data_IF_640228257356
#
_entry.id   IF_640228257356
#
_cell.length_a   1.000
_cell.length_b   1.000
_cell.length_c   1.000
_cell.angle_alpha   90.00
_cell.angle_beta   90.00
_cell.angle_gamma   90.00
#
_symmetry.space_group_name_H-M   'P 1'
#
loop_
_entity.id
_entity.type
_entity.pdbx_description
1 polymer ?
#
# COMPACT_ATOMS: atom_id res chain seq x y z
N UNK A 1 23.34 -55.94 -21.69
CA UNK A 1 23.48 -54.70 -22.59
C UNK A 1 22.18 -53.80 -22.46
N UNK A 2 21.67 -53.62 -22.01
CA UNK A 2 21.60 -51.96 -21.63
C UNK A 2 21.54 -51.12 -22.57
N UNK A 3 20.46 -50.21 -22.81
CA UNK A 3 19.97 -49.05 -22.22
C UNK A 3 18.68 -48.82 -22.89
N UNK A 4 17.71 -48.77 -22.19
CA UNK A 4 16.89 -47.44 -21.54
C UNK A 4 15.81 -46.43 -22.20
N UNK A 5 14.34 -46.61 -21.96
CA UNK A 5 13.34 -45.17 -22.04
C UNK A 5 13.85 -43.67 -22.65
N UNK A 6 13.39 -43.53 -23.48
CA UNK A 6 12.74 -41.83 -24.14
C UNK A 6 11.51 -41.83 -22.96
N UNK A 7 11.67 -41.87 -21.61
CA UNK A 7 10.38 -41.31 -20.84
C UNK A 7 10.47 -39.40 -21.39
N UNK A 8 9.31 -39.31 -22.11
CA UNK A 8 8.86 -37.26 -21.94
C UNK A 8 8.50 -37.66 -20.86
N UNK A 9 9.05 -36.89 -19.51
CA UNK A 9 8.87 -36.41 -18.53
C UNK A 9 8.30 -34.99 -18.96
N UNK A 10 6.99 -34.66 -18.21
CA UNK A 10 5.96 -33.46 -18.54
C UNK A 10 7.60 -32.62 -17.29
N UNK A 11 8.50 -32.05 -17.62
CA UNK A 11 8.51 -31.04 -16.98
C UNK A 11 7.48 -29.83 -17.14
N UNK A 12 6.74 -30.15 -15.76
CA UNK A 12 5.78 -29.07 -15.11
C UNK A 12 6.64 -27.96 -14.64
N UNK A 13 7.50 -27.34 -15.55
CA UNK A 13 7.71 -25.93 -15.21
C UNK A 13 7.35 -25.28 -15.02
N UNK A 14 6.55 -25.10 -13.59
CA UNK A 14 5.59 -24.05 -13.31
C UNK A 14 6.25 -22.47 -13.62
N UNK A 15 5.83 -22.12 -15.03
CA UNK A 15 6.79 -20.56 -15.07
C UNK A 15 5.95 -19.14 -14.81
N UNK A 16 6.74 -18.82 -13.97
CA UNK A 16 6.21 -17.23 -13.73
C UNK A 16 5.33 -16.96 -14.49
N UNK A 17 4.14 -16.52 -14.13
CA UNK A 17 3.17 -15.61 -15.37
C UNK A 17 3.72 -14.44 -15.71
N UNK A 18 3.75 -14.12 -17.28
CA UNK A 18 4.87 -12.82 -17.67
C UNK A 18 4.12 -11.67 -17.13
N UNK A 19 2.49 -11.16 -16.47
CA UNK A 19 2.04 -10.25 -16.22
C UNK A 19 2.65 -10.21 -14.57
N UNK A 20 3.29 -10.60 -13.69
CA UNK A 20 4.31 -10.56 -12.96
C UNK A 20 5.05 -9.39 -12.91
N UNK A 21 5.91 -10.14 -13.68
CA UNK A 21 7.09 -9.17 -14.17
C UNK A 21 6.77 -7.81 -14.98
N UNK A 22 5.60 -7.73 -15.50
CA UNK A 22 4.88 -6.63 -16.21
C UNK A 22 5.03 -5.77 -15.31
N UNK A 23 4.19 -5.55 -14.08
CA UNK A 23 3.38 -4.98 -13.16
C UNK A 23 4.36 -4.69 -11.98
N UNK A 24 5.64 -5.68 -11.61
CA UNK A 24 6.54 -4.95 -10.80
C UNK A 24 7.39 -4.14 -11.38
N UNK A 25 7.53 -4.37 -13.19
CA UNK A 25 8.67 -3.06 -13.76
C UNK A 25 7.81 -1.58 -13.76
N UNK A 26 6.21 -1.72 -14.24
CA UNK A 26 5.74 -0.89 -14.50
C UNK A 26 5.70 0.03 -12.69
N UNK A 27 5.39 -0.68 -11.56
CA UNK A 27 5.50 -0.07 -10.32
C UNK A 27 6.54 0.45 -9.75
N UNK A 28 8.25 -0.28 -10.10
CA UNK A 28 8.93 0.69 -10.36
C UNK A 28 9.39 1.65 -11.31
N UNK A 29 8.85 1.91 -12.07
CA UNK A 29 8.79 2.78 -13.30
C UNK A 29 8.03 4.09 -12.91
N UNK A 30 6.87 4.08 -12.08
CA UNK A 30 5.99 4.97 -11.82
C UNK A 30 6.45 5.54 -10.65
N UNK A 31 7.69 5.29 -9.95
CA UNK A 31 7.99 6.35 -8.55
C UNK A 31 7.10 5.93 -7.84
N UNK A 32 6.04 4.59 -7.35
CA UNK A 32 4.98 5.21 -6.71
C UNK A 32 5.70 4.50 -5.01
N UNK A 33 6.77 3.95 -5.21
CA UNK A 33 6.98 3.53 -3.93
C UNK A 33 8.58 4.68 -3.87
N UNK A 34 8.45 5.14 -2.37
CA UNK A 34 9.44 6.23 -2.09
C UNK A 34 10.15 5.17 -0.91
N UNK A 35 11.72 4.97 -1.26
CA UNK A 35 12.33 3.70 -0.09
C UNK A 35 12.59 5.42 1.49
N UNK A 36 12.18 4.67 2.29
CA UNK A 36 12.07 5.51 3.65
C UNK A 36 12.46 4.28 4.82
N UNK A 37 12.34 4.65 6.14
CA UNK A 37 13.01 4.15 7.42
C UNK A 37 12.11 3.11 7.42
N UNK A 38 11.18 3.10 7.00
CA UNK A 38 9.71 1.96 6.98
C UNK A 38 9.73 0.84 5.49
N UNK A 39 9.82 1.38 4.74
CA UNK A 39 9.79 1.17 3.13
C UNK A 39 11.15 0.69 2.85
N UNK A 40 12.14 -0.69 2.54
CA UNK A 40 13.41 -0.55 2.46
C UNK A 40 13.50 -1.28 1.24
N UNK A 41 14.30 -1.02 0.20
CA UNK A 41 14.43 -2.13 -1.01
C UNK A 41 15.13 -3.42 0.44
N UNK A 42 15.17 -4.32 -0.23
CA UNK A 42 15.58 -5.59 0.36
C UNK A 42 16.45 -6.64 -0.93
N UNK A 43 17.10 -7.18 -0.45
CA UNK A 43 17.71 -8.75 -1.27
C UNK A 43 16.78 -9.46 -2.04
N UNK A 44 17.01 -9.57 -3.34
CA UNK A 44 16.16 -10.50 -4.41
C UNK A 44 16.15 -11.67 -3.00
N UNK A 45 14.57 -12.35 -2.97
CA UNK A 45 14.06 -13.63 -3.05
C UNK A 45 14.18 -14.91 -3.85
N UNK A 46 14.80 -16.03 -3.49
CA UNK A 46 14.98 -16.93 -4.71
C UNK A 46 14.17 -17.87 -3.78
N UNK A 47 13.25 -18.36 -3.84
CA UNK A 47 11.76 -19.32 -3.38
C UNK A 47 12.22 -20.68 -4.18
N UNK A 48 11.94 -21.64 -4.00
CA UNK A 48 11.71 -22.78 -4.78
C UNK A 48 11.03 -22.54 -5.99
N UNK A 49 11.97 -23.28 -7.00
CA UNK A 49 11.37 -23.40 -8.01
C UNK A 49 11.26 -22.09 -8.89
N UNK A 50 9.70 -21.36 -9.42
CA UNK A 50 9.37 -19.72 -9.48
C UNK A 50 9.25 -18.91 -8.51
N UNK A 51 9.04 -19.79 -7.56
CA UNK A 51 8.58 -18.22 -6.33
C UNK A 51 9.65 -17.44 -6.12
N UNK A 52 9.29 -16.22 -5.44
CA UNK A 52 10.21 -15.29 -4.87
C UNK A 52 10.36 -13.74 -6.22
N UNK A 53 10.90 -13.16 -5.84
CA UNK A 53 10.65 -11.93 -6.24
C UNK A 53 11.74 -11.26 -6.31
N UNK A 54 12.23 -10.04 -7.75
CA UNK A 54 13.50 -9.99 -7.99
C UNK A 54 13.41 -8.44 -7.16
N UNK A 55 12.88 -7.37 -7.03
CA UNK A 55 13.03 -6.13 -6.35
C UNK A 55 11.95 -6.40 -4.90
N UNK A 56 11.99 -6.77 -4.10
CA UNK A 56 11.05 -6.53 -2.93
C UNK A 56 11.75 -5.57 -2.19
N UNK A 57 10.38 -5.38 -1.14
CA UNK A 57 11.04 -4.49 -0.41
C UNK A 57 10.16 -4.86 1.12
N UNK A 58 11.09 -4.44 2.16
CA UNK A 58 10.74 -4.42 3.29
C UNK A 58 10.01 -3.33 4.08
N UNK A 59 8.88 -4.20 4.68
CA UNK A 59 8.07 -2.79 4.70
C UNK A 59 7.80 -3.45 6.24
N UNK A 60 8.00 -2.01 7.17
CA UNK A 60 7.91 -2.15 8.66
C UNK A 60 6.62 -1.75 9.19
N UNK A 61 5.90 -0.56 8.46
CA UNK A 61 5.47 0.64 8.82
C UNK A 61 4.22 1.35 7.27
N UNK A 62 3.30 1.75 7.38
CA UNK A 62 2.63 2.12 6.40
C UNK A 62 2.26 4.06 6.96
N UNK A 63 1.49 4.52 6.13
CA UNK A 63 0.66 5.81 6.09
C UNK A 63 2.60 6.97 6.80
N UNK A 64 3.58 6.74 6.29
CA UNK A 64 4.96 7.81 6.53
C UNK A 64 5.14 6.94 8.05
N UNK A 65 4.79 6.00 8.75
CA UNK A 65 5.24 5.26 9.92
C UNK A 65 4.16 5.73 10.93
N UNK A 66 3.11 6.47 10.45
CA UNK A 66 2.33 6.14 11.76
C UNK A 66 1.50 4.99 11.85
N UNK A 67 1.19 3.95 11.01
CA UNK A 67 0.62 2.82 11.31
C UNK A 67 1.35 1.29 11.26
N UNK A 68 2.50 1.24 12.25
CA UNK A 68 3.44 0.03 12.29
C UNK A 68 2.59 -1.57 11.80
N UNK A 69 3.55 -1.91 11.26
CA UNK A 69 3.01 -3.32 10.67
C UNK A 69 3.80 -4.75 11.90
N UNK A 70 2.58 -5.21 12.32
CA UNK A 70 3.15 -6.29 13.57
C UNK A 70 4.33 -7.06 13.56
N UNK A 71 5.15 -7.24 12.12
CA UNK A 71 6.25 -7.38 12.07
C UNK A 71 6.62 -7.03 10.17
N UNK A 72 7.62 -6.83 10.35
CA UNK A 72 8.64 -6.34 9.09
C UNK A 72 8.07 -7.62 8.42
N UNK A 73 7.46 -7.29 6.90
CA UNK A 73 7.38 -8.09 5.80
C UNK A 73 7.99 -8.08 4.24
N UNK A 74 8.28 -8.53 3.72
CA UNK A 74 8.88 -8.82 2.65
C UNK A 74 7.33 -8.23 1.59
N UNK A 75 7.01 -7.16 0.83
CA UNK A 75 6.44 -7.09 -0.30
C UNK A 75 6.66 -6.94 -1.62
N UNK A 76 5.88 -6.96 -2.98
CA UNK A 76 5.93 -6.59 -4.43
C UNK A 76 5.70 -4.91 -4.40
N UNK A 77 6.80 -4.77 -4.91
CA UNK A 77 6.26 -3.02 -5.40
C UNK A 77 4.85 -2.73 -5.23
N UNK A 78 3.83 -3.40 -6.24
CA UNK A 78 2.93 -2.99 -6.49
C UNK A 78 1.84 -2.99 -4.93
N UNK A 79 2.07 -4.63 -4.36
CA UNK A 79 1.50 -4.33 -3.18
C UNK A 79 1.27 -2.93 -2.20
N UNK A 80 2.16 -2.04 -2.24
CA UNK A 80 2.56 -1.06 -1.18
C UNK A 80 1.98 0.16 -1.48
N UNK A 81 1.78 0.23 -3.07
CA UNK A 81 0.69 1.37 -2.83
C UNK A 81 -0.46 1.08 -2.94
N UNK A 82 -0.85 -0.49 -2.56
CA UNK A 82 -2.39 -0.64 -2.67
C UNK A 82 -2.76 -0.63 -0.99
N UNK A 83 -1.76 -0.94 -0.28
CA UNK A 83 -2.18 -1.32 1.30
C UNK A 83 -1.95 0.55 1.64
N UNK A 84 -0.99 0.98 1.38
CA UNK A 84 -1.43 2.73 1.61
C UNK A 84 -2.80 3.12 1.49
N UNK A 85 -2.93 2.50 0.48
CA UNK A 85 -4.16 3.46 -0.32
C UNK A 85 -5.44 3.16 0.93
N UNK A 86 -5.51 1.46 1.38
CA UNK A 86 -6.47 0.69 1.66
C UNK A 86 -6.15 1.09 3.23
N UNK A 87 -5.28 2.27 3.81
CA UNK A 87 -5.33 1.85 5.07
C UNK A 87 -5.61 3.59 5.43
N UNK A 88 -5.34 4.67 4.20
CA UNK A 88 -5.72 5.92 4.22
C UNK A 88 -7.27 6.56 3.99
N UNK A 89 -7.73 5.27 3.53
CA UNK A 89 -8.99 5.54 2.86
C UNK A 89 -10.54 5.01 2.72
N UNK A 90 -9.36 3.52 3.56
CA UNK A 90 -10.66 2.56 4.29
C UNK A 90 -10.59 2.37 5.68
N UNK A 91 -9.29 2.19 6.15
CA UNK A 91 -8.83 1.91 7.57
C UNK A 91 -9.30 2.93 8.91
N UNK A 92 -8.15 3.91 8.26
CA UNK A 92 -8.45 5.55 8.93
C UNK A 92 -10.06 5.87 9.10
N UNK A 93 -10.64 5.55 7.71
CA UNK A 93 -11.88 6.77 8.19
C UNK A 93 -13.11 5.87 8.55
N UNK A 94 -12.98 4.27 8.78
CA UNK A 94 -13.37 3.33 9.40
C UNK A 94 -13.39 3.37 10.70
N UNK A 95 -12.11 3.60 11.29
CA UNK A 95 -11.66 3.51 12.55
C UNK A 95 -12.53 4.55 13.32
N UNK A 96 -12.62 6.07 12.46
CA UNK A 96 -12.60 7.27 13.26
C UNK A 96 -14.29 7.42 12.95
N UNK A 97 -15.05 6.44 12.28
CA UNK A 97 -16.38 5.71 11.90
C UNK A 97 -16.95 5.48 13.00
N UNK A 98 -16.33 4.52 13.50
CA UNK A 98 -16.65 3.54 14.40
C UNK A 98 -16.35 3.25 15.79
N UNK A 99 -15.11 4.62 16.42
CA UNK A 99 -14.41 4.32 17.66
C UNK A 99 -14.10 5.65 17.53
N UNK A 100 -14.10 6.37 16.72
CA UNK A 100 -13.31 7.93 17.07
C UNK A 100 -12.03 8.58 17.49
N UNK A 101 -11.42 7.00 16.74
CA UNK A 101 -9.88 6.96 16.95
C UNK A 101 -9.39 6.67 15.95
N UNK A 102 -8.06 6.75 15.53
CA UNK A 102 -7.28 6.04 14.19
C UNK A 102 -7.04 4.42 14.73
N UNK A 103 -6.53 3.90 13.85
CA UNK A 103 -5.61 2.22 13.71
C UNK A 103 -4.11 3.14 14.05
N UNK A 104 -3.45 2.33 15.05
CA UNK A 104 -2.10 3.02 15.42
C UNK A 104 -1.27 1.52 15.01
N UNK A 105 -1.30 0.06 14.78
CA UNK A 105 -1.14 -0.86 13.99
C UNK A 105 -1.62 -1.65 13.02
N UNK A 106 -1.67 -2.47 12.02
CA UNK A 106 -1.67 -3.38 11.34
C UNK A 106 -1.17 -4.48 11.84
N UNK A 107 -1.86 -6.04 12.22
CA UNK A 107 -1.75 -7.03 12.48
C UNK A 107 -1.40 -8.21 11.59
N UNK A 108 -0.50 -8.76 11.22
CA UNK A 108 0.01 -9.56 10.11
C UNK A 108 0.39 -10.73 10.20
N UNK A 109 -0.30 -11.36 9.11
CA UNK A 109 0.39 -12.89 9.17
C UNK A 109 1.65 -13.59 8.53
N UNK A 110 1.40 -13.17 7.49
CA UNK A 110 3.03 -13.19 6.08
C UNK A 110 2.38 -12.48 4.92
N UNK A 111 3.36 -12.28 4.72
CA UNK A 111 3.90 -12.06 3.15
C UNK A 111 4.50 -13.02 2.28
N UNK A 112 5.10 -13.58 1.97
CA UNK A 112 5.91 -14.38 1.55
C UNK A 112 5.93 -15.72 2.20
N UNK A 113 4.96 -16.77 1.18
CA UNK A 113 5.54 -18.38 1.75
C UNK A 113 5.12 -19.02 0.17
N UNK A 114 6.56 -19.74 -0.24
CA UNK A 114 6.29 -20.88 -1.24
C UNK A 114 5.41 -21.80 -1.47
N UNK A 115 4.00 -21.81 -1.54
CA UNK A 115 3.24 -23.01 -1.67
C UNK A 115 1.84 -22.50 -3.16
N UNK A 116 1.56 -24.01 -3.42
CA UNK A 116 0.02 -23.80 -4.03
C UNK A 116 -0.85 -23.26 -3.40
N UNK A 117 -1.97 -22.59 -4.05
CA UNK A 117 -3.14 -22.22 -3.28
C UNK A 117 -3.94 -23.07 -2.54
N UNK A 118 -4.34 -22.86 -1.33
CA UNK A 118 -4.97 -23.50 -0.48
C UNK A 118 -4.23 -24.55 -0.07
N UNK A 119 -2.89 -25.08 -0.30
CA UNK A 119 -2.07 -26.07 -0.20
C UNK A 119 -2.84 -27.37 -0.68
N UNK A 120 -3.19 -27.17 -1.96
CA UNK A 120 -3.85 -28.15 -2.83
C UNK A 120 -3.14 -28.62 -3.88
N UNK A 121 -2.44 -29.67 -3.98
CA UNK A 121 -1.52 -30.08 -5.00
C UNK A 121 -2.06 -30.23 -6.37
N UNK A 122 -1.33 -29.56 -7.39
CA UNK A 122 -1.90 -29.34 -8.35
C UNK A 122 -2.08 -28.28 -9.09
N UNK A 123 -2.77 -27.28 -7.73
CA UNK A 123 -3.11 -25.88 -8.21
C UNK A 123 -2.20 -25.22 -8.12
N UNK A 124 -2.30 -23.99 -8.97
CA UNK A 124 -1.60 -22.56 -8.97
C UNK A 124 -1.02 -22.69 -7.73
N UNK A 125 0.22 -21.60 -8.28
CA UNK A 125 0.73 -20.84 -6.90
C UNK A 125 0.33 -19.61 -6.29
N UNK A 126 0.05 -19.85 -5.17
CA UNK A 126 -0.37 -18.43 -4.44
C UNK A 126 -0.26 -17.21 -4.66
N UNK A 127 -0.19 -15.98 -4.49
CA UNK A 127 0.27 -15.00 -4.85
C UNK A 127 1.06 -14.22 -3.31
N UNK A 128 0.91 -15.24 -2.03
CA UNK A 128 2.39 -15.41 -1.32
C UNK A 128 3.22 -16.04 -2.03
N UNK A 129 3.73 -16.86 -3.18
CA UNK A 129 4.58 -17.63 -3.19
C UNK A 129 5.62 -15.96 -3.87
N UNK A 130 4.97 -15.02 -4.22
CA UNK A 130 5.81 -13.63 -5.22
C UNK A 130 5.64 -12.51 -4.52
N UNK A 131 5.14 -12.72 -2.74
CA UNK A 131 5.30 -11.53 -1.83
C UNK A 131 4.22 -10.52 -2.48
N UNK A 132 3.03 -10.73 -3.21
CA UNK A 132 1.91 -10.14 -4.44
C UNK A 132 0.69 -10.01 -3.13
N UNK A 133 0.89 -10.81 -2.39
CA UNK A 133 -0.41 -11.33 -1.24
C UNK A 133 0.28 -10.49 0.44
N UNK A 134 -0.83 -10.41 1.33
CA UNK A 134 -0.56 -9.71 2.86
C UNK A 134 -1.83 -10.95 3.48
N UNK A 135 -2.05 -11.41 4.56
CA UNK A 135 -2.39 -11.71 5.15
C UNK A 135 -2.54 -10.80 6.85
N UNK A 136 -3.81 -10.37 6.91
CA UNK A 136 -3.84 -9.04 8.14
C UNK A 136 -5.35 -9.92 8.73
N UNK A 137 -4.44 -10.07 10.47
CA UNK A 137 -5.44 -10.86 11.68
C UNK A 137 -6.31 -10.18 12.50
N UNK A 138 -5.98 -8.38 11.95
CA UNK A 138 -6.28 -7.56 12.99
C UNK A 138 -6.01 -6.53 13.20
N UNK A 139 -6.39 -5.50 13.85
CA UNK A 139 -6.37 -3.86 13.95
C UNK A 139 -5.99 -3.62 15.22
N UNK A 140 -4.75 -2.69 15.74
CA UNK A 140 -4.80 -2.06 16.96
C UNK A 140 -5.10 -0.81 16.93
N UNK A 141 -6.05 -0.21 18.21
CA UNK A 141 -6.59 1.06 17.94
C UNK A 141 -5.24 1.87 19.02
N UNK A 142 -5.80 3.45 19.32
CA UNK A 142 -5.22 4.44 19.75
C UNK A 142 -4.98 4.41 20.63
N UNK A 143 -6.00 3.89 21.90
CA UNK A 143 -6.51 3.60 23.44
C UNK A 143 -6.10 2.36 23.68
N UNK A 144 -4.94 1.30 22.90
CA UNK A 144 -4.38 -0.03 22.93
C UNK A 144 -5.15 -1.42 22.95
N UNK A 145 -6.40 -0.71 22.85
CA UNK A 145 -7.62 -2.04 22.36
C UNK A 145 -7.21 -2.34 20.98
N UNK A 146 -7.21 -4.11 21.15
CA UNK A 146 -7.33 -4.61 19.65
C UNK A 146 -7.78 -4.95 19.32
N UNK A 147 -8.81 -4.87 17.83
CA UNK A 147 -9.62 -5.35 16.71
C UNK A 147 -9.15 -7.04 16.14
N UNK A 148 -9.46 -7.93 17.29
CA UNK A 148 -8.80 -9.27 16.52
C UNK A 148 -10.25 -9.89 15.44
N UNK A 149 -9.89 -10.10 13.91
CA UNK A 149 -10.88 -10.88 13.25
C UNK A 149 -11.42 -12.01 13.35
N UNK A 150 -10.70 -13.23 13.88
CA UNK A 150 -10.69 -13.98 14.74
C UNK A 150 -12.23 -13.80 15.20
N UNK A 151 -11.60 -13.20 16.28
CA UNK A 151 -12.42 -12.78 17.58
C UNK A 151 -13.97 -11.89 17.26
N UNK A 152 -13.82 -11.04 16.58
CA UNK A 152 -14.69 -10.03 16.60
C UNK A 152 -15.76 -10.18 15.67
N UNK A 153 -15.47 -10.76 14.45
CA UNK A 153 -16.12 -10.54 13.09
C UNK A 153 -17.05 -11.18 13.58
N UNK A 154 -17.54 -11.97 14.15
CA UNK A 154 -18.97 -12.88 14.77
C UNK A 154 -19.02 -11.95 15.88
N UNK A 155 -18.29 -12.37 17.09
CA UNK A 155 -18.41 -12.29 18.47
C UNK A 155 -18.35 -10.84 19.27
N UNK A 156 -17.60 -9.78 18.07
CA UNK A 156 -17.39 -8.17 18.66
C UNK A 156 -18.64 -7.73 19.18
N UNK A 157 -18.45 -6.81 19.20
CA UNK A 157 -19.51 -5.23 19.44
C UNK A 157 -20.04 -4.85 18.31
N UNK A 158 -21.17 -4.52 18.07
CA UNK A 158 -22.06 -3.46 16.76
C UNK A 158 -20.79 -2.69 16.20
N UNK A 159 -19.67 -2.05 16.75
CA UNK A 159 -19.12 -1.08 16.51
C UNK A 159 -17.45 -1.82 15.58
N UNK A 160 -17.22 -3.25 16.44
CA UNK A 160 -16.30 -3.39 16.01
C UNK A 160 -16.53 -4.29 14.63
N UNK A 161 -17.58 -5.19 14.70
CA UNK A 161 -17.88 -6.08 13.34
C UNK A 161 -18.42 -5.02 12.06
N UNK A 162 -19.37 -4.12 12.23
CA UNK A 162 -19.37 -3.40 11.28
C UNK A 162 -17.92 -2.61 10.55
N UNK A 163 -17.09 -2.20 11.75
CA UNK A 163 -15.78 -1.71 11.56
C UNK A 163 -14.58 -2.82 10.38
N UNK A 164 -14.77 -4.15 10.94
CA UNK A 164 -14.16 -5.04 10.23
C UNK A 164 -14.85 -5.36 8.69
N UNK A 165 -16.24 -5.36 8.81
CA UNK A 165 -17.39 -5.09 7.31
C UNK A 165 -16.30 -4.20 6.61
N UNK A 166 -16.61 -2.42 6.82
CA UNK A 166 -16.22 -1.84 6.27
C UNK A 166 -14.71 -1.87 5.65
N UNK A 167 -14.01 -2.16 6.49
CA UNK A 167 -12.20 -2.59 6.47
C UNK A 167 -12.52 -3.80 5.27
N UNK A 168 -13.02 -5.06 5.15
CA UNK A 168 -13.07 -5.70 4.31
C UNK A 168 -13.35 -5.27 2.96
N UNK A 169 -14.67 -4.87 2.68
CA UNK A 169 -15.69 -4.31 1.62
C UNK A 169 -14.67 -3.34 1.14
N UNK A 170 -14.15 -2.34 1.54
CA UNK A 170 -13.15 -1.34 1.35
C UNK A 170 -11.98 -2.25 0.73
N UNK A 171 -11.27 -2.95 1.54
CA UNK A 171 -10.21 -3.46 0.11
C UNK A 171 -10.79 -3.80 -1.33
N UNK A 172 -11.86 -4.32 -1.16
CA UNK A 172 -11.83 -4.68 -2.74
C UNK A 172 -11.87 -3.48 -3.42
N UNK A 173 -12.02 -2.61 -3.22
CA UNK A 173 -11.11 -1.18 -4.44
C UNK A 173 -10.02 -1.45 -4.54
N UNK A 174 -9.11 -1.93 -3.92
CA UNK A 174 -7.49 -1.91 -3.94
C UNK A 174 -7.08 -3.27 -4.62
N UNK A 175 -7.40 -4.33 -4.12
CA UNK A 175 -7.15 -5.35 -4.30
C UNK A 175 -7.93 -6.18 -4.99
N UNK A 176 -7.18 -7.32 -6.09
CA UNK A 176 -8.03 -7.73 -6.81
C UNK A 176 -8.61 -9.68 -6.32
N UNK A 177 -7.94 -9.45 -5.26
CA UNK A 177 -8.48 -10.86 -4.18
C UNK A 177 -8.42 -10.24 -2.78
N UNK A 178 -9.56 -10.20 -1.95
CA UNK A 178 -10.04 -10.05 -1.12
C UNK A 178 -10.64 -10.98 -0.29
N UNK A 179 -10.22 -12.22 0.23
CA UNK A 179 -11.17 -13.22 1.35
C UNK A 179 -10.93 -12.63 2.47
N UNK A 180 -11.90 -13.03 3.40
CA UNK A 180 -12.23 -13.08 4.79
C UNK A 180 -13.04 -13.88 5.19
N UNK A 181 -13.34 -13.46 6.61
CA UNK A 181 -13.99 -15.10 6.95
C UNK A 181 -15.53 -14.84 6.81
N UNK A 182 -16.28 -16.49 6.31
CA UNK A 182 -16.97 -16.72 5.41
C UNK A 182 -16.68 -16.57 4.05
N UNK A 183 -15.97 -16.62 3.35
CA UNK A 183 -15.22 -17.10 2.11
C UNK A 183 -14.82 -18.12 1.85
N UNK A 184 -14.26 -19.32 2.52
CA UNK A 184 -14.23 -20.55 3.23
C UNK A 184 -13.79 -20.61 4.41
N UNK A 185 -13.17 -22.10 4.86
CA UNK A 185 -12.64 -22.79 5.98
C UNK A 185 -11.23 -21.90 6.09
N UNK A 186 -10.23 -21.69 5.20
CA UNK A 186 -8.73 -20.80 5.52
C UNK A 186 -8.79 -19.78 5.70
N UNK A 187 -10.19 -18.98 5.52
CA UNK A 187 -9.39 -17.30 5.55
C UNK A 187 -10.65 -17.04 7.06
N UNK A 188 -11.15 -17.94 7.74
CA UNK A 188 -12.17 -17.79 9.24
C UNK A 188 -11.38 -16.70 10.02
N UNK A 189 -9.79 -16.04 10.00
CA UNK A 189 -9.27 -16.14 11.16
C UNK A 189 -8.45 -14.65 10.71
N UNK A 190 -8.57 -14.38 9.16
CA UNK A 190 -7.55 -13.41 8.51
C UNK A 190 -8.64 -12.46 7.74
N UNK A 191 -8.06 -11.62 6.81
CA UNK A 191 -8.34 -11.14 5.79
C UNK A 191 -7.09 -11.29 4.91
N UNK A 192 -7.45 -12.10 3.82
CA UNK A 192 -6.35 -12.32 2.73
C UNK A 192 -6.52 -11.17 1.39
N UNK A 193 -5.22 -10.65 1.09
CA UNK A 193 -5.65 -9.63 0.30
C UNK A 193 -4.34 -9.84 -1.02
N UNK A 194 -4.84 -9.72 -2.51
CA UNK A 194 -3.45 -10.00 -3.19
C UNK A 194 -3.84 -9.52 -4.70
N UNK A 195 -3.11 -9.56 -5.50
CA UNK A 195 -3.31 -8.64 -6.61
C UNK A 195 -3.24 -9.70 -7.70
N UNK A 196 -3.57 -10.94 -7.69
CA UNK A 196 -3.87 -11.60 -8.73
C UNK A 196 -4.39 -11.11 -9.96
N UNK A 197 -3.88 -11.67 -11.28
CA UNK A 197 -4.34 -11.13 -12.39
C UNK A 197 -5.49 -12.48 -12.49
N UNK A 198 -6.72 -12.51 -12.71
CA UNK A 198 -7.53 -13.50 -12.84
C UNK A 198 -8.24 -13.50 -14.27
N UNK A 199 -7.82 -12.76 -15.10
CA UNK A 199 -7.99 -12.56 -16.68
C UNK A 199 -7.05 -11.70 -17.39
N UNK A 200 -7.26 -12.07 -18.84
CA UNK A 200 -6.00 -11.19 -19.47
C UNK A 200 -6.37 -9.70 -19.76
N UNK A 201 -7.29 -9.56 -19.06
CA UNK A 201 -7.31 -7.62 -19.30
C UNK A 201 -7.65 -7.41 -17.67
N UNK A 202 -7.30 -8.31 -16.71
CA UNK A 202 -7.31 -8.07 -15.46
C UNK A 202 -8.70 -7.16 -14.78
N UNK A 203 -9.86 -7.29 -15.24
CA UNK A 203 -11.10 -6.54 -15.07
C UNK A 203 -11.84 -7.39 -13.68
N UNK A 204 -11.37 -8.63 -13.64
CA UNK A 204 -12.02 -9.47 -12.11
C UNK A 204 -11.43 -9.32 -10.97
N UNK A 205 -12.17 -9.02 -10.31
CA UNK A 205 -11.66 -9.42 -8.88
C UNK A 205 -12.89 -10.23 -8.40
N UNK A 206 -11.88 -10.93 -7.07
CA UNK A 206 -12.75 -11.66 -6.03
C UNK A 206 -12.78 -10.97 -4.70
N UNK A 207 -14.01 -11.00 -4.76
CA UNK A 207 -14.36 -10.50 -3.35
C UNK A 207 -15.58 -11.24 -2.27
N UNK A 208 -14.38 -11.65 -1.33
CA UNK A 208 -15.61 -12.68 -1.16
C UNK A 208 -15.24 -12.61 0.81
N UNK A 209 -16.15 -12.99 1.55
CA UNK A 209 -17.85 -13.22 0.93
C UNK A 209 -17.92 -11.28 0.77
N UNK A 210 -19.30 -11.50 -0.59
CA UNK A 210 -19.54 -10.03 -1.40
C UNK A 210 -19.55 -9.44 0.35
N UNK A 211 -19.04 -8.15 0.06
CA UNK A 211 -19.64 -7.27 1.13
C UNK A 211 -20.94 -6.77 0.69
N UNK A 212 -21.87 -6.90 1.81
CA UNK A 212 -23.08 -6.29 2.34
C UNK A 212 -23.44 -4.89 2.46
N UNK A 213 -22.30 -3.97 1.87
CA UNK A 213 -22.29 -2.81 2.69
C UNK A 213 -23.19 -1.98 1.62
N UNK A 214 -24.31 -1.08 2.34
CA UNK A 214 -24.55 -0.10 1.71
C UNK A 214 -23.66 0.75 1.53
N UNK A 215 -23.52 1.61 0.84
CA UNK A 215 -22.68 2.12 -0.20
C UNK A 215 -22.40 3.40 1.20
N UNK A 216 -21.53 3.49 1.56
CA UNK A 216 -20.64 4.63 2.89
C UNK A 216 -21.24 5.75 2.18
N UNK A 217 -21.77 7.05 2.71
CA UNK A 217 -22.16 8.28 2.53
C UNK A 217 -20.98 9.12 1.71
N UNK A 218 -19.21 8.62 1.83
CA UNK A 218 -18.42 9.32 1.38
C UNK A 218 -18.30 8.71 0.32
N UNK A 219 -18.51 7.76 -0.59
CA UNK A 219 -18.44 7.72 -1.97
C UNK A 219 -19.09 8.60 -2.73
N UNK A 220 -18.45 10.03 -2.84
CA UNK A 220 -17.97 10.89 -3.82
C UNK A 220 -17.30 11.05 -4.29
N UNK A 221 -17.13 10.92 -5.98
CA UNK A 221 -15.84 11.55 -6.62
C UNK A 221 -15.50 13.08 -6.33
N UNK A 222 -15.58 13.69 -5.38
CA UNK A 222 -15.68 14.54 -4.62
C UNK A 222 -13.78 15.05 -4.44
N UNK A 223 -13.20 15.52 -4.90
CA UNK A 223 -11.38 16.31 -4.92
C UNK A 223 -11.99 16.30 -3.34
N UNK A 224 -10.92 15.70 -2.58
CA UNK A 224 -10.88 15.84 -1.22
C UNK A 224 -9.94 17.34 -1.14
N UNK A 225 -10.28 18.33 -1.11
CA UNK A 225 -10.00 19.72 -1.40
C UNK A 225 -9.16 19.43 0.08
N UNK A 226 -7.75 19.76 -0.22
CA UNK A 226 -6.72 19.39 1.06
C UNK A 226 -6.91 20.39 1.90
N UNK A 227 -7.52 19.72 2.93
CA UNK A 227 -7.44 20.33 4.06
C UNK A 227 -6.55 21.00 4.69
N UNK A 228 -6.55 22.26 5.02
CA UNK A 228 -5.17 22.85 5.53
C UNK A 228 -4.45 21.98 6.23
N UNK A 229 -3.38 21.51 6.33
CA UNK A 229 -2.69 20.65 7.16
C UNK A 229 -2.64 21.84 8.46
N UNK A 230 -2.51 21.10 9.28
CA UNK A 230 -2.54 22.33 10.67
C UNK A 230 -1.13 22.67 10.33
N UNK A 231 -1.09 23.92 10.30
CA UNK A 231 0.93 24.54 10.21
C UNK A 231 1.24 23.99 11.62
N UNK A 232 2.16 22.92 11.72
CA UNK A 232 3.28 23.14 12.48
C UNK A 232 3.35 24.02 13.17
N UNK A 233 3.34 24.49 14.82
CA UNK A 233 3.38 26.01 15.22
C UNK A 233 4.84 26.44 14.79
N UNK A 234 4.95 27.24 14.08
CA UNK A 234 6.43 27.95 13.70
C UNK A 234 7.07 28.42 14.98
N UNK A 235 8.08 27.22 15.55
CA UNK A 235 8.84 27.84 16.57
C UNK A 235 9.62 29.25 16.02
N UNK A 236 9.19 30.48 16.87
CA UNK A 236 9.23 31.35 16.97
C UNK A 236 10.59 31.48 17.64
N UNK A 237 12.02 30.96 17.40
CA UNK A 237 13.18 31.17 18.36
C UNK A 237 12.55 32.18 19.23
N UNK A 238 12.70 31.79 20.22
CA UNK A 238 12.59 33.08 21.66
C UNK A 238 13.91 32.39 22.04
N UNK A 239 14.88 34.13 22.07
CA UNK A 239 16.53 34.03 22.17
C UNK A 239 16.57 33.24 23.58
N UNK A 240 17.20 32.09 23.76
CA UNK A 240 17.26 32.38 25.10
C UNK A 240 18.50 33.21 25.79
N UNK A 241 17.91 33.57 26.90
CA UNK A 241 18.52 34.72 28.03
C UNK A 241 19.95 33.13 28.05
N UNK A 242 21.09 34.12 28.57
CA UNK A 242 22.27 33.66 29.08
C UNK A 242 22.67 32.74 30.20
N UNK A 243 23.33 31.43 29.74
CA UNK A 243 23.29 30.89 30.80
C UNK A 243 23.66 31.28 31.79
N UNK A 244 23.32 31.52 33.46
CA UNK A 244 24.42 31.81 34.31
C UNK A 244 25.28 30.33 34.55
N UNK A 245 26.37 30.07 34.42
CA UNK A 245 27.27 29.17 35.45
C UNK A 245 27.33 29.32 36.72
N UNK A 246 27.20 28.60 37.40
CA UNK A 246 27.49 29.20 38.94
C UNK A 246 29.12 28.94 39.31
N UNK A 247 29.54 29.49 40.24
CA UNK A 247 31.27 29.79 40.46
C UNK A 247 31.43 28.58 41.08
N UNK A 248 32.74 28.34 40.75
CA UNK A 248 33.55 26.92 41.00
C UNK A 248 33.92 27.02 42.52
N UNK A 249 33.69 25.87 43.36
CA UNK A 249 34.19 25.46 44.69
C UNK A 249 35.17 25.91 44.85
N UNK A 250 35.96 26.22 45.79
CA UNK A 250 36.79 26.48 46.70
C UNK A 250 37.99 25.28 46.53
N UNK A 251 39.19 25.31 46.38
CA UNK A 251 40.48 24.52 46.30
C UNK A 251 40.58 23.99 47.34
N UNK A 252 40.80 22.31 48.12
CA UNK A 252 40.87 21.68 49.17
C UNK A 252 42.64 21.84 49.43
N UNK A 253 42.88 21.60 50.81
CA UNK A 253 44.38 21.54 51.49
C UNK A 253 45.09 20.35 50.95
N UNK A 254 46.03 20.03 50.16
CA UNK A 254 46.55 19.18 49.35
C UNK A 254 47.02 18.36 51.07
N UNK A 255 46.51 16.98 50.75
CA UNK A 255 47.17 15.53 52.03
C UNK A 255 47.87 14.88 50.58
N UNK A 256 49.22 14.27 51.40
CA UNK A 256 50.56 13.90 50.86
C UNK A 256 50.21 12.35 49.74
N UNK A 257 51.18 11.93 48.77
CA UNK A 257 51.63 11.29 47.88
C UNK A 257 50.51 9.61 48.52
N UNK A 258 49.15 9.69 48.15
CA UNK A 258 49.25 7.31 47.52
C UNK A 258 49.73 7.45 46.12
N UNK A 259 50.39 6.59 46.22
CA UNK A 259 51.08 6.13 44.96
C UNK A 259 50.04 5.33 44.42
N UNK A 260 49.74 5.88 43.23
CA UNK A 260 48.75 5.16 41.79
C UNK A 260 49.51 5.22 40.94
N UNK A 261 49.31 4.07 40.88
CA UNK A 261 50.00 3.28 39.29
C UNK A 261 49.06 3.33 38.19
N UNK A 262 49.26 4.23 37.42
CA UNK A 262 48.54 4.38 36.06
C UNK A 262 47.83 3.21 35.48
N UNK A 263 46.42 3.19 35.31
CA UNK A 263 45.98 2.14 34.34
C UNK A 263 46.39 2.50 33.12
N UNK A 264 46.54 1.42 32.54
CA UNK A 264 47.29 1.44 30.42
C UNK A 264 46.03 2.17 29.90
N UNK A 265 46.08 3.19 29.31
CA UNK A 265 45.25 4.02 27.77
C UNK A 265 44.22 2.73 27.29
N UNK A 266 43.51 3.13 27.31
CA UNK A 266 42.35 2.44 26.83
C UNK A 266 43.08 2.56 24.99
N UNK A 267 42.57 0.70 24.30
CA UNK A 267 42.77 1.61 22.75
C UNK A 267 41.83 2.43 22.21
N UNK A 268 42.25 3.22 21.02
CA UNK A 268 41.50 4.09 20.15
C UNK A 268 40.84 2.86 19.22
N UNK A 269 39.67 2.81 19.31
CA UNK A 269 38.83 2.76 18.27
C UNK A 269 38.97 3.08 16.59
N UNK A 270 39.57 1.45 16.13
CA UNK A 270 40.15 1.46 14.94
C UNK A 270 39.03 2.40 13.74
N UNK A 271 39.36 3.09 12.99
CA UNK A 271 39.07 3.61 12.02
C UNK A 271 38.14 3.14 10.99
N UNK A 272 36.78 2.94 11.16
CA UNK A 272 35.59 1.94 10.01
C UNK A 272 36.15 2.47 8.57
N UNK A 273 36.90 1.51 7.84
CA UNK A 273 36.98 1.92 6.37
C UNK A 273 35.53 2.69 5.98
N UNK A 274 35.64 3.90 5.36
CA UNK A 274 34.46 4.34 4.10
C UNK A 274 33.94 3.65 3.49
N UNK A 275 32.65 3.53 3.53
CA UNK A 275 31.55 2.94 2.80
C UNK A 275 31.89 2.93 1.40
N UNK A 276 31.85 2.22 0.27
CA UNK A 276 31.72 2.30 -0.46
C UNK A 276 30.64 3.20 -1.14
N UNK A 277 30.93 3.57 -2.33
CA UNK A 277 29.34 4.16 -2.92
C UNK A 277 28.56 2.85 -3.37
N UNK A 278 27.30 2.80 -3.55
CA UNK A 278 26.54 1.73 -4.21
C UNK A 278 27.16 1.99 -5.75
N UNK A 279 26.66 0.63 -6.40
CA UNK A 279 27.15 0.21 -7.97
C UNK A 279 26.21 1.39 -8.31
N UNK A 280 26.59 1.96 -9.25
CA UNK A 280 25.90 3.03 -10.22
C UNK A 280 24.69 1.78 -11.13
N UNK A 281 23.39 1.61 -10.86
CA UNK A 281 22.83 1.33 -11.88
C UNK A 281 22.78 1.90 -13.26
N UNK A 282 23.00 0.42 -14.63
CA UNK A 282 23.31 1.83 -15.71
C UNK A 282 21.75 2.13 -16.52
N UNK A 283 21.83 3.12 -16.19
CA UNK A 283 20.83 3.88 -17.10
C UNK A 283 20.22 3.12 -18.48
N UNK A 284 19.17 2.52 -18.51
CA UNK A 284 18.16 1.90 -19.50
C UNK A 284 18.16 2.75 -20.45
N UNK A 285 18.85 3.36 -21.76
CA UNK A 285 18.74 3.94 -22.77
C UNK A 285 17.39 3.18 -23.28
N UNK A 286 16.03 4.19 -23.12
CA UNK A 286 15.33 3.49 -23.63
C UNK A 286 15.27 3.96 -24.68
N UNK A 287 15.12 2.82 -25.65
CA UNK A 287 14.74 2.76 -27.24
C UNK A 287 13.57 3.51 -27.04
N UNK A 288 12.99 4.66 -27.84
CA UNK A 288 11.57 4.87 -28.03
C UNK A 288 10.80 3.77 -28.76
N UNK A 289 9.77 3.82 -27.66
CA UNK A 289 8.27 2.67 -27.95
C UNK A 289 8.41 3.02 -29.60
N UNK A 290 7.80 2.15 -30.33
CA UNK A 290 7.04 2.46 -31.92
C UNK A 290 5.98 2.78 -31.73
N UNK A 291 5.40 3.61 -32.63
CA UNK A 291 4.30 4.73 -32.62
C UNK A 291 3.28 3.34 -32.81
N UNK A 292 2.10 4.02 -32.11
CA UNK A 292 0.82 2.85 -32.13
C UNK A 292 0.80 2.63 -33.82
N UNK A 293 -0.41 1.53 -33.97
CA UNK A 293 -1.11 1.48 -35.66
C UNK A 293 -1.81 2.81 -35.57
N UNK A 294 -1.74 3.49 -37.07
CA UNK A 294 -2.47 4.35 -37.25
C UNK A 294 -3.81 3.53 -38.15
N UNK A 295 -5.07 3.77 -37.34
CA UNK A 295 -6.25 3.30 -37.62
C UNK A 295 -7.09 4.07 -38.87
N UNK A 296 -6.92 4.07 -39.81
CA UNK A 296 -7.05 4.77 -41.09
C UNK A 296 -8.78 5.21 -40.35
N UNK A 297 -8.48 6.46 -41.01
CA UNK A 297 -10.16 7.71 -40.89
C UNK A 297 -10.84 6.83 -41.52
N UNK A 298 -12.09 6.67 -41.28
CA UNK A 298 -13.31 6.41 -42.88
C UNK A 298 -13.34 7.69 -43.55
N UNK A 299 -13.36 7.50 -45.29
CA UNK A 299 -13.52 8.07 -45.87
C UNK A 299 -14.62 8.49 -46.20
N UNK A 300 -14.83 9.94 -46.24
CA UNK A 300 -16.22 10.64 -46.30
C UNK A 300 -16.94 10.21 -48.16
N UNK A 301 -17.28 9.17 -48.01
CA UNK A 301 -18.46 8.51 -48.93
C UNK A 301 -18.38 7.51 -49.12
N UNK A 302 -19.48 7.50 -48.18
CA UNK A 302 -20.86 6.28 -48.54
C UNK A 302 -21.92 6.42 -48.01
N UNK A 303 -22.97 6.58 -48.20
CA UNK A 303 -24.49 7.01 -47.90
C UNK A 303 -25.09 6.68 -46.64
N UNK A 304 -25.29 7.16 -45.75
CA UNK A 304 -26.54 7.01 -44.59
C UNK A 304 -27.48 6.14 -44.84
N UNK A 305 -27.28 5.36 -45.12
CA UNK A 305 -28.76 4.17 -44.94
C UNK A 305 -28.78 4.01 -43.35
N UNK A 306 -30.20 4.53 -42.90
CA UNK A 306 -31.11 4.29 -42.01
C UNK A 306 -31.17 3.20 -41.51
N UNK A 307 -31.06 2.51 -40.25
CA UNK A 307 -31.61 1.96 -38.95
C UNK A 307 -31.34 2.14 -37.47
N UNK A 308 -32.40 2.99 -37.29
CA UNK A 308 -32.79 3.14 -35.73
C UNK A 308 -32.81 1.93 -34.77
N UNK A 309 -32.06 1.65 -34.08
CA UNK A 309 -32.27 0.66 -33.09
C UNK A 309 -32.27 1.37 -32.04
N UNK A 310 -33.44 2.09 -31.12
CA UNK A 310 -33.52 2.51 -29.95
C UNK A 310 -33.07 1.55 -28.87
N UNK A 311 -31.93 1.53 -27.67
CA UNK A 311 -32.26 1.02 -26.53
C UNK A 311 -30.67 1.50 -25.92
N UNK A 312 -30.29 2.49 -25.58
CA UNK A 312 -29.70 3.30 -24.38
C UNK A 312 -30.38 3.70 -23.08
N UNK A 313 -30.30 2.72 -21.95
CA UNK A 313 -31.13 3.55 -21.10
C UNK A 313 -30.22 5.02 -20.02
N UNK A 314 -28.96 5.02 -20.53
CA UNK A 314 -28.16 6.15 -19.50
C UNK A 314 -27.56 7.23 -20.19
N UNK A 315 -27.87 7.59 -22.00
CA UNK A 315 -27.77 9.00 -22.28
C UNK A 315 -28.57 10.02 -21.19
N UNK A 316 -27.56 10.97 -20.36
CA UNK A 316 -27.53 11.83 -19.65
C UNK A 316 -28.08 13.16 -20.87
N UNK A 317 -28.63 13.80 -20.64
CA UNK A 317 -28.66 15.08 -21.58
C UNK A 317 -28.12 16.81 -20.85
N UNK A 318 -27.57 17.23 -21.95
CA UNK A 318 -26.81 18.08 -20.93
C UNK A 318 -27.60 19.12 -20.74
N UNK A 319 -28.01 20.04 -19.26
CA UNK A 319 -29.01 20.81 -19.11
C UNK A 319 -28.41 22.23 -19.76
N UNK A 320 -29.04 23.08 -20.12
CA UNK A 320 -29.08 24.49 -21.00
C UNK A 320 -28.58 25.38 -19.81
N UNK A 321 -27.99 26.05 -19.90
CA UNK A 321 -27.48 27.45 -18.76
C UNK A 321 -28.82 28.75 -18.49
N UNK A 322 -28.50 28.88 -17.79
CA UNK A 322 -29.83 29.68 -17.12
C UNK A 322 -29.25 30.97 -17.11
N UNK A 323 -30.33 31.84 -17.75
CA UNK A 323 -30.28 33.59 -18.39
C UNK A 323 -29.96 33.94 -16.76
N UNK A 324 -29.28 35.53 -17.27
CA UNK A 324 -28.95 36.37 -16.57
C UNK A 324 -29.35 37.40 -16.27
N UNK A 325 -30.26 37.65 -15.30
CA UNK A 325 -30.85 38.86 -14.87
C UNK A 325 -29.75 40.41 -14.84
N UNK A 326 -30.34 41.24 -15.06
CA UNK A 326 -29.79 42.81 -15.61
C UNK A 326 -30.66 43.36 -14.13
N UNK A 327 -30.55 44.21 -13.63
CA UNK A 327 -31.55 44.88 -12.38
C UNK A 327 -32.04 46.10 -13.55
N UNK A 328 -33.29 46.25 -13.41
CA UNK A 328 -33.69 47.41 -13.99
C UNK A 328 -33.92 49.01 -13.12
N UNK A 329 -33.89 49.92 -13.69
CA UNK A 329 -33.75 51.02 -13.01
C UNK A 329 -35.22 51.61 -13.13
N UNK A 330 -35.11 52.30 -11.96
CA UNK A 330 -36.37 53.20 -11.62
C UNK A 330 -36.29 54.78 -11.47
N UNK A 331 -37.50 55.35 -12.05
CA UNK A 331 -37.79 56.39 -13.15
C UNK A 331 -37.34 57.80 -12.25
N UNK A 332 -36.91 58.58 -13.44
CA UNK A 332 -37.00 59.80 -12.84
C UNK A 332 -38.04 60.63 -12.66
N UNK A 333 -38.07 62.06 -11.80
CA UNK A 333 -39.07 62.51 -10.59
C UNK A 333 -38.48 63.99 -10.89
N UNK A 334 -38.60 64.78 -11.74
CA UNK A 334 -38.76 66.65 -11.56
C UNK A 334 -38.58 67.23 -9.89
N UNK A 335 -37.29 68.27 -10.07
CA UNK A 335 -37.03 69.77 -9.78
C UNK A 335 -35.76 69.74 -9.69
#
# INVERSE_FOLDING_TARGET
MTVALSGCGFLDTEEREPWRAKEEARCLASGAVVASAYIQPAPEIKGPRVCGLTYPFKVSALAGGTVPISRAVPLSCSMIPALENWVRQKIQPAAYMHFGMPVVELKVMGSYNCRTMNHRKGASLSEHAFANALDVSGFKLLDGRTIIIKKHWKSGTEAERTFLRDVHGGACDYFRTVLGPGSDALHYDHLHLDLRMHDPRGARHVCKPRPNVTPSPFHDDTPIAEAPMPQQPVQTAVAQPPMSYPPSPAPVPAHGPASYTPLPPYPAPEAYPAASPPPAYPQATLAAAPPPPQVAAPSASDPIGMWLDQTDPYAVTPSAPAPQLFPANGPGGIY
#
